data_IF_078683691880
#
_entry.id   IF_078683691880
#
_cell.length_a   1.000
_cell.length_b   1.000
_cell.length_c   1.000
_cell.angle_alpha   90.00
_cell.angle_beta   90.00
_cell.angle_gamma   90.00
#
_symmetry.space_group_name_H-M   'P 1'
#
loop_
_entity.id
_entity.type
_entity.pdbx_description
1 polymer ?
#
# COMPACT_ATOMS: atom_id res chain seq x y z
N UNK A 1 -8.10 4.66 -23.61
CA UNK A 1 -8.65 4.45 -22.16
C UNK A 1 -9.43 3.19 -22.26
N UNK A 2 -9.54 2.58 -21.15
CA UNK A 2 -10.32 1.08 -21.15
C UNK A 2 -11.40 1.54 -20.17
N UNK A 3 -12.70 0.79 -20.25
CA UNK A 3 -13.32 1.42 -19.53
C UNK A 3 -14.53 -0.12 -19.12
N UNK A 4 -15.42 -0.33 -18.76
CA UNK A 4 -16.44 -1.47 -18.33
C UNK A 4 -17.48 -1.26 -19.04
N UNK A 5 -18.44 -1.73 -20.26
CA UNK A 5 -19.63 -2.02 -20.42
C UNK A 5 -20.41 -3.12 -20.20
N UNK A 6 -21.99 -2.60 -19.78
CA UNK A 6 -22.60 -3.29 -19.71
C UNK A 6 -23.87 -4.03 -21.03
N UNK A 7 -24.23 -4.67 -20.91
CA UNK A 7 -25.21 -5.47 -22.44
C UNK A 7 -25.86 -6.16 -21.88
N UNK A 8 -27.43 -5.89 -22.11
CA UNK A 8 -28.44 -6.39 -22.01
C UNK A 8 -28.38 -7.53 -23.17
N UNK A 9 -28.86 -8.85 -22.86
CA UNK A 9 -29.05 -10.01 -23.83
C UNK A 9 -30.33 -10.42 -24.04
N UNK A 10 -30.81 -11.18 -25.22
CA UNK A 10 -32.10 -11.39 -25.45
C UNK A 10 -32.69 -12.39 -24.31
N UNK A 11 -31.81 -13.38 -23.30
CA UNK A 11 -31.96 -14.38 -21.99
C UNK A 11 -32.04 -13.55 -20.83
N UNK A 12 -32.17 -12.26 -21.17
CA UNK A 12 -32.58 -11.34 -19.74
C UNK A 12 -31.09 -11.27 -19.36
N UNK A 13 -30.31 -11.96 -18.96
CA UNK A 13 -28.70 -11.80 -18.76
C UNK A 13 -27.85 -10.38 -18.86
N UNK A 14 -26.86 -10.03 -17.75
CA UNK A 14 -26.36 -9.00 -18.55
C UNK A 14 -24.50 -9.22 -18.49
N UNK A 15 -24.51 -8.97 -20.12
CA UNK A 15 -23.16 -9.37 -20.68
C UNK A 15 -21.96 -8.30 -20.00
N UNK A 16 -21.29 -8.66 -19.07
CA UNK A 16 -20.23 -7.56 -18.75
C UNK A 16 -18.61 -7.52 -19.62
N UNK A 17 -18.50 -6.39 -20.12
CA UNK A 17 -17.01 -6.42 -21.33
C UNK A 17 -16.27 -5.60 -20.78
N UNK A 18 -15.15 -4.90 -20.88
CA UNK A 18 -14.17 -4.59 -21.09
C UNK A 18 -14.06 -3.73 -22.55
N UNK A 19 -13.93 -2.82 -22.75
CA UNK A 19 -13.30 -2.16 -24.08
C UNK A 19 -12.55 -0.98 -24.02
N UNK A 20 -11.61 -0.85 -25.24
CA UNK A 20 -10.42 0.54 -25.02
C UNK A 20 -11.40 0.50 -26.40
N UNK A 21 -11.18 2.41 -26.01
CA UNK A 21 -11.10 3.40 -27.13
C UNK A 21 -9.72 3.60 -26.84
N UNK A 22 -9.40 3.49 -28.47
CA UNK A 22 -8.18 4.36 -29.25
C UNK A 22 -8.29 4.81 -30.40
N UNK A 23 -8.23 5.79 -30.71
CA UNK A 23 -8.06 6.94 -31.73
C UNK A 23 -9.14 6.55 -32.98
N UNK A 24 -10.20 6.44 -31.99
CA UNK A 24 -11.39 6.82 -32.88
C UNK A 24 -12.27 5.15 -32.99
N UNK A 25 -11.17 4.31 -32.59
CA UNK A 25 -11.79 2.90 -32.44
C UNK A 25 -11.71 2.21 -31.39
N UNK A 26 -12.76 1.19 -31.24
CA UNK A 26 -13.38 0.50 -30.29
C UNK A 26 -13.24 -1.26 -30.28
N UNK A 27 -12.20 -1.46 -29.36
CA UNK A 27 -11.61 -2.75 -29.11
C UNK A 27 -12.22 -3.39 -28.24
N UNK A 28 -12.83 -4.50 -28.08
CA UNK A 28 -12.76 -5.48 -26.72
C UNK A 28 -11.95 -5.61 -26.34
N UNK A 29 -11.51 -5.14 -24.96
CA UNK A 29 -10.45 -6.06 -24.33
C UNK A 29 -10.44 -7.54 -23.89
N UNK A 30 -11.61 -7.67 -23.62
CA UNK A 30 -11.98 -8.60 -22.25
C UNK A 30 -13.35 -8.55 -22.27
N UNK A 31 -13.90 -10.19 -22.54
CA UNK A 31 -15.57 -10.36 -22.47
C UNK A 31 -15.41 -11.31 -20.82
N UNK A 32 -15.85 -10.76 -19.53
CA UNK A 32 -16.01 -11.15 -18.32
C UNK A 32 -16.77 -12.24 -18.04
N UNK A 33 -18.08 -12.00 -18.77
CA UNK A 33 -19.48 -12.88 -18.47
C UNK A 33 -20.49 -13.02 -18.51
N UNK A 34 -21.36 -13.09 -18.20
CA UNK A 34 -23.05 -12.71 -18.16
C UNK A 34 -24.17 -13.37 -16.93
N UNK A 35 -24.16 -11.88 -16.81
CA UNK A 35 -24.89 -12.66 -14.81
C UNK A 35 -26.35 -12.35 -15.38
N UNK A 36 -27.01 -13.00 -14.95
CA UNK A 36 -28.48 -13.17 -14.14
C UNK A 36 -28.97 -12.39 -13.33
N UNK A 37 -28.43 -12.56 -11.94
CA UNK A 37 -28.53 -11.93 -10.65
C UNK A 37 -27.63 -10.59 -10.16
N UNK A 38 -28.11 -9.78 -9.54
CA UNK A 38 -27.28 -8.42 -9.08
C UNK A 38 -25.91 -8.95 -8.20
N UNK A 39 -25.94 -10.40 -7.71
CA UNK A 39 -24.73 -10.84 -6.77
C UNK A 39 -23.90 -11.40 -8.20
N UNK A 40 -24.11 -12.11 -9.42
CA UNK A 40 -23.58 -12.24 -9.90
C UNK A 40 -22.84 -10.97 -10.65
N UNK A 41 -23.82 -9.99 -11.00
CA UNK A 41 -23.04 -8.91 -11.57
C UNK A 41 -22.19 -8.11 -10.99
N UNK A 42 -22.35 -7.87 -9.71
CA UNK A 42 -21.53 -7.52 -8.92
C UNK A 42 -19.86 -8.15 -8.90
N UNK A 43 -19.55 -9.25 -8.79
CA UNK A 43 -18.48 -9.90 -8.82
C UNK A 43 -18.22 -9.46 -10.49
N UNK A 44 -18.79 -9.43 -11.43
CA UNK A 44 -18.41 -9.56 -12.53
C UNK A 44 -17.74 -8.26 -12.96
N UNK A 45 -18.48 -6.61 -11.88
CA UNK A 45 -18.12 -5.75 -12.40
C UNK A 45 -16.63 -5.73 -11.81
N UNK A 46 -16.57 -6.10 -10.31
CA UNK A 46 -15.48 -5.83 -9.77
C UNK A 46 -14.27 -6.40 -10.15
N UNK A 47 -14.55 -7.77 -11.27
CA UNK A 47 -13.20 -8.41 -11.97
C UNK A 47 -13.38 -7.41 -13.24
N UNK A 48 -14.10 -6.39 -13.63
CA UNK A 48 -13.87 -5.95 -14.94
C UNK A 48 -13.22 -4.79 -14.45
N UNK A 49 -13.57 -4.29 -13.87
CA UNK A 49 -12.66 -2.98 -13.50
C UNK A 49 -11.37 -3.31 -13.38
N UNK A 50 -11.04 -4.19 -12.40
CA UNK A 50 -9.73 -4.70 -12.07
C UNK A 50 -8.61 -4.68 -13.69
N UNK A 51 -9.89 -5.25 -14.69
CA UNK A 51 -8.74 -5.63 -16.38
C UNK A 51 -8.86 -4.20 -16.43
N UNK A 52 -9.61 -3.33 -16.38
CA UNK A 52 -9.81 -2.13 -16.90
C UNK A 52 -8.34 -0.97 -16.65
N UNK A 53 -8.62 -1.50 -15.27
CA UNK A 53 -7.47 -0.96 -14.25
C UNK A 53 -6.03 -1.28 -15.11
N UNK A 54 -5.85 -2.11 -15.65
CA UNK A 54 -4.89 -2.88 -15.90
C UNK A 54 -4.42 -2.72 -17.21
N UNK A 55 -5.21 -1.88 -18.08
CA UNK A 55 -5.51 -1.53 -19.04
C UNK A 55 -4.91 0.30 -19.45
N UNK A 56 -4.89 0.84 -18.11
CA UNK A 56 -4.96 2.12 -18.19
C UNK A 56 -3.72 2.17 -17.49
N UNK A 57 -3.21 1.03 -16.82
CA UNK A 57 -2.11 0.95 -16.16
C UNK A 57 -1.43 -0.16 -16.03
N UNK A 58 -0.27 -1.00 -16.99
CA UNK A 58 0.87 -1.09 -16.29
C UNK A 58 0.76 -0.52 -14.96
N UNK A 59 0.40 -0.79 -13.74
CA UNK A 59 0.43 -0.06 -12.72
C UNK A 59 1.87 -0.08 -11.98
N UNK A 60 2.41 0.93 -11.78
CA UNK A 60 4.18 1.05 -11.56
C UNK A 60 4.11 0.57 -9.89
N UNK A 61 3.75 -0.73 -10.20
CA UNK A 61 3.75 -1.91 -8.76
C UNK A 61 4.88 -2.79 -9.17
N UNK A 62 6.34 -1.72 -8.48
CA UNK A 62 7.46 -3.02 -8.70
C UNK A 62 7.38 -3.81 -7.38
N UNK A 63 6.93 -4.55 -7.60
CA UNK A 63 6.65 -5.57 -6.62
C UNK A 63 7.69 -6.86 -6.72
N UNK A 64 9.12 -6.09 -6.17
CA UNK A 64 10.14 -6.47 -6.15
C UNK A 64 9.74 -8.24 -5.83
N UNK A 65 9.30 -9.49 -6.36
CA UNK A 65 9.13 -10.10 -6.09
C UNK A 65 10.05 -10.87 -4.60
N UNK A 66 10.52 -10.20 -3.64
CA UNK A 66 11.17 -10.78 -2.67
C UNK A 66 10.00 -11.81 -2.38
N UNK A 67 10.67 -13.19 -1.87
CA UNK A 67 10.32 -14.04 -0.85
C UNK A 67 10.11 -13.71 0.21
N UNK A 68 9.22 -13.38 0.74
CA UNK A 68 9.31 -12.84 2.26
C UNK A 68 8.61 -14.36 2.65
N UNK A 69 9.96 -14.70 3.40
CA UNK A 69 9.96 -15.81 4.79
C UNK A 69 8.53 -15.80 5.64
N UNK A 70 7.21 -16.44 5.71
CA UNK A 70 6.51 -16.28 6.67
C UNK A 70 7.34 -15.75 7.92
N UNK A 71 8.77 -16.33 8.63
CA UNK A 71 9.07 -16.37 9.67
C UNK A 71 9.51 -15.35 10.09
N UNK A 72 9.65 -14.57 9.51
CA UNK A 72 10.18 -12.87 10.27
C UNK A 72 8.71 -12.01 10.37
N UNK A 73 7.16 -12.67 9.89
CA UNK A 73 6.03 -12.17 10.00
C UNK A 73 5.87 -11.48 11.41
N UNK A 74 5.71 -10.30 12.39
CA UNK A 74 5.43 -10.09 13.41
C UNK A 74 4.56 -10.73 14.09
N UNK A 75 3.87 -11.86 14.91
CA UNK A 75 2.95 -12.41 15.55
C UNK A 75 2.34 -11.57 16.66
N UNK A 76 1.77 -10.76 16.05
CA UNK A 76 0.78 -9.50 16.93
C UNK A 76 -0.12 -9.99 17.65
N UNK A 77 -0.83 -11.16 18.00
CA UNK A 77 -1.45 -11.87 18.59
C UNK A 77 -0.85 -12.23 19.92
N UNK A 78 0.27 -13.17 19.47
CA UNK A 78 1.61 -13.49 20.86
C UNK A 78 2.36 -12.38 21.74
N UNK A 79 1.94 -11.41 21.11
CA UNK A 79 2.90 -10.35 21.75
C UNK A 79 4.62 -10.31 21.50
N UNK A 80 5.02 -10.94 20.89
CA UNK A 80 6.51 -11.62 20.55
C UNK A 80 6.59 -10.87 19.64
N UNK A 81 7.82 -10.09 19.38
CA UNK A 81 8.58 -9.57 18.41
C UNK A 81 10.19 -10.23 17.86
N UNK A 82 10.28 -10.85 16.82
CA UNK A 82 11.60 -11.56 16.59
C UNK A 82 12.11 -10.40 16.69
N UNK A 83 13.25 -10.20 17.45
CA UNK A 83 14.42 -9.85 17.83
C UNK A 83 15.02 -10.10 16.54
N UNK A 84 15.58 -9.63 15.77
CA UNK A 84 16.80 -9.89 15.18
C UNK A 84 18.02 -10.66 15.82
N UNK A 85 18.44 -11.79 15.59
CA UNK A 85 19.97 -11.84 16.68
C UNK A 85 20.86 -11.19 16.52
N UNK A 86 21.36 -10.13 17.16
CA UNK A 86 22.83 -9.95 17.12
C UNK A 86 22.36 -7.98 17.48
N UNK A 87 21.54 -7.80 18.45
CA UNK A 87 22.15 -6.44 19.33
C UNK A 87 22.53 -6.55 19.69
N UNK A 88 23.63 -6.15 20.36
CA UNK A 88 24.52 -6.54 21.94
C UNK A 88 23.46 -5.29 22.79
N UNK A 89 23.34 -6.72 23.84
CA UNK A 89 22.55 -5.70 25.22
C UNK A 89 23.56 -4.74 25.51
N UNK A 90 22.94 -3.26 25.14
CA UNK A 90 23.38 -2.08 25.24
C UNK A 90 24.07 -1.75 26.70
N UNK A 91 25.35 -1.92 27.04
CA UNK A 91 26.00 -0.82 27.51
C UNK A 91 25.82 0.08 28.48
N UNK A 92 26.09 -0.05 30.07
CA UNK A 92 25.97 0.65 31.08
C UNK A 92 26.24 2.11 30.45
N UNK A 93 25.28 2.94 30.19
CA UNK A 93 25.72 4.12 30.52
C UNK A 93 25.85 4.65 31.81
N UNK A 94 27.45 5.57 31.61
CA UNK A 94 28.15 5.92 32.76
C UNK A 94 26.96 7.29 33.36
N UNK A 95 26.83 7.11 34.89
CA UNK A 95 26.24 7.95 35.63
C UNK A 95 27.11 9.37 35.18
N UNK A 96 26.61 10.46 35.38
CA UNK A 96 26.59 11.99 35.10
C UNK A 96 26.84 12.16 36.38
N UNK A 97 27.89 12.42 37.53
CA UNK A 97 27.95 12.58 38.94
C UNK A 97 28.66 14.18 38.49
N UNK A 98 27.96 15.29 38.51
CA UNK A 98 28.38 16.30 38.31
C UNK A 98 29.01 17.03 39.47
N UNK A 99 30.20 17.69 39.28
CA UNK A 99 30.13 18.63 40.16
C UNK A 99 30.94 19.98 39.28
N UNK A 100 30.39 21.56 39.85
CA UNK A 100 31.45 22.37 39.72
C UNK A 100 32.16 23.28 38.27
N UNK A 101 31.09 23.85 37.47
CA UNK A 101 31.73 25.19 36.91
C UNK A 101 31.31 26.46 37.58
N UNK A 102 32.23 26.90 38.81
CA UNK A 102 31.86 28.11 39.08
C UNK A 102 31.90 29.45 38.16
N UNK A 103 31.02 30.07 38.02
CA UNK A 103 30.75 30.73 36.77
C UNK A 103 31.68 32.41 38.06
N UNK A 104 32.74 32.80 36.69
CA UNK A 104 33.16 33.84 36.85
C UNK A 104 32.52 34.93 35.33
N UNK A 105 31.83 36.15 35.92
CA UNK A 105 31.70 37.04 35.32
C UNK A 105 31.75 38.21 36.36
N UNK A 106 32.77 38.81 36.25
CA UNK A 106 32.93 40.02 36.40
C UNK A 106 31.91 41.05 35.52
N UNK A 107 31.37 42.12 36.31
CA UNK A 107 31.07 43.41 35.43
C UNK A 107 31.30 44.69 36.52
N UNK A 108 31.88 45.29 35.69
CA UNK A 108 32.20 46.87 36.29
C UNK A 108 31.07 47.88 36.44
N UNK A 109 30.76 48.82 37.26
CA UNK A 109 30.69 50.08 37.30
C UNK A 109 29.87 50.75 38.34
N UNK A 110 30.07 51.43 39.15
CA UNK A 110 30.75 52.60 39.26
C UNK A 110 30.64 53.81 40.36
N UNK A 111 30.82 54.51 40.76
CA UNK A 111 30.54 55.90 41.23
C UNK A 111 30.23 56.05 43.12
N UNK A 112 30.92 57.12 43.24
CA UNK A 112 30.46 58.14 44.60
C UNK A 112 30.39 56.80 45.84
#
# INVERSE_FOLDING_TARGET
MAYVRKVRTASGAVAVQVVRKHRGQRTILAHVGSAHTDAQLGILLEQARRIAAQDQGVLDIEVPARTQSIDGIADWRTGTLPLSPGVPKGARRQAYRGDAFASSLRRARRGL
#
